data_IF_588820015394
#
_entry.id   IF_588820015394
#
_cell.length_a   1.000
_cell.length_b   1.000
_cell.length_c   1.000
_cell.angle_alpha   90.00
_cell.angle_beta   90.00
_cell.angle_gamma   90.00
#
_symmetry.space_group_name_H-M   'P 1'
#
loop_
_entity.id
_entity.type
_entity.pdbx_description
1 polymer ?
#
# COMPACT_ATOMS: atom_id res chain seq x y z
N UNK A 1 -43.79 8.99 11.15
CA UNK A 1 -43.20 9.16 9.98
C UNK A 1 -42.39 9.94 9.80
N UNK A 2 -41.09 10.00 9.67
CA UNK A 2 -39.82 10.18 9.95
C UNK A 2 -39.29 10.13 8.66
N UNK A 3 -39.35 11.39 8.34
CA UNK A 3 -38.77 11.45 6.76
C UNK A 3 -37.29 11.10 6.75
N UNK A 4 -36.76 10.05 5.74
CA UNK A 4 -36.00 9.42 5.44
C UNK A 4 -34.85 10.44 4.38
N UNK A 5 -34.51 11.85 5.13
CA UNK A 5 -33.79 12.65 4.45
C UNK A 5 -32.40 11.91 3.58
N UNK A 6 -32.67 11.76 2.22
CA UNK A 6 -31.42 11.27 1.91
C UNK A 6 -30.14 11.79 2.22
N UNK A 7 -29.08 10.77 2.84
CA UNK A 7 -27.65 10.94 3.26
C UNK A 7 -26.96 11.70 2.23
N UNK A 8 -27.00 13.84 2.14
CA UNK A 8 -26.06 13.99 0.83
C UNK A 8 -25.34 13.16 0.48
N UNK A 9 -24.97 12.19 -1.05
CA UNK A 9 -23.41 11.63 -1.62
C UNK A 9 -22.55 12.64 -1.49
N UNK A 10 -22.85 13.68 -1.46
CA UNK A 10 -21.70 15.01 -1.55
C UNK A 10 -20.41 14.42 -1.03
N UNK A 11 -20.52 14.26 -0.11
CA UNK A 11 -19.21 13.96 1.59
C UNK A 11 -18.82 13.11 1.05
N UNK A 12 -19.22 11.44 0.61
CA UNK A 12 -18.51 10.46 -0.06
C UNK A 12 -17.44 10.91 -1.33
N UNK A 13 -18.43 11.50 -2.33
CA UNK A 13 -17.88 12.03 -4.03
C UNK A 13 -16.19 13.03 -3.59
N UNK A 14 -16.42 13.82 -2.26
CA UNK A 14 -15.08 14.50 -1.80
C UNK A 14 -14.35 13.46 -1.30
N UNK A 15 -14.61 12.58 -0.46
CA UNK A 15 -14.08 11.96 0.02
C UNK A 15 -13.07 11.06 -0.97
N UNK A 16 -13.59 10.55 -1.88
CA UNK A 16 -13.02 9.92 -2.68
C UNK A 16 -12.07 10.83 -3.56
N UNK A 17 -12.75 12.03 -4.21
CA UNK A 17 -11.80 13.02 -5.10
C UNK A 17 -10.54 13.31 -3.70
N UNK A 18 -10.77 13.53 -2.49
CA UNK A 18 -9.41 13.55 -1.73
C UNK A 18 -8.44 12.50 -1.64
N UNK A 19 -9.23 11.15 -1.81
CA UNK A 19 -8.00 10.04 -2.09
C UNK A 19 -8.08 9.78 -3.39
N UNK A 20 -8.39 9.94 -4.43
CA UNK A 20 -7.52 10.01 -5.77
C UNK A 20 -6.28 10.73 -5.81
N UNK A 21 -6.49 12.20 -5.61
CA UNK A 21 -5.95 12.96 -5.58
C UNK A 21 -4.06 12.96 -4.73
N UNK A 22 -5.17 12.27 -3.65
CA UNK A 22 -3.44 12.36 -2.39
C UNK A 22 -3.02 11.26 -2.76
N UNK A 23 -3.06 10.36 -3.26
CA UNK A 23 -2.69 8.59 -3.56
C UNK A 23 -1.97 8.99 -4.92
N UNK A 24 -2.95 9.79 -5.66
CA UNK A 24 -1.86 10.20 -6.65
C UNK A 24 -0.23 10.70 -6.65
N UNK A 25 -0.53 11.73 -5.67
CA UNK A 25 0.94 12.78 -4.67
C UNK A 25 1.63 11.67 -3.81
N UNK A 26 1.37 10.82 -3.27
CA UNK A 26 2.20 9.64 -2.90
C UNK A 26 2.33 9.05 -3.19
N UNK A 27 1.41 7.93 -4.15
CA UNK A 27 2.61 7.03 -4.86
C UNK A 27 3.65 7.75 -6.24
N UNK A 28 3.44 9.00 -6.84
CA UNK A 28 4.42 9.92 -7.18
C UNK A 28 5.96 10.01 -6.50
N UNK A 29 5.18 10.53 -5.04
CA UNK A 29 6.47 10.44 -4.25
C UNK A 29 7.55 9.49 -4.02
N UNK A 30 6.97 8.00 -3.82
CA UNK A 30 7.60 6.76 -3.32
C UNK A 30 8.83 6.47 -4.29
N UNK A 31 8.76 6.26 -5.65
CA UNK A 31 10.05 6.47 -6.19
C UNK A 31 10.43 7.27 -6.76
N UNK A 32 10.39 8.56 -6.44
CA UNK A 32 10.89 10.00 -6.42
C UNK A 32 11.86 10.02 -5.01
N UNK A 33 11.26 9.24 -4.05
CA UNK A 33 12.23 9.24 -2.76
C UNK A 33 13.54 8.50 -2.90
N UNK A 34 13.70 6.84 -3.56
CA UNK A 34 14.49 6.54 -4.28
C UNK A 34 15.41 7.17 -5.00
N UNK A 35 14.89 7.83 -5.85
CA UNK A 35 15.73 8.83 -6.81
C UNK A 35 16.60 10.00 -6.24
N UNK A 36 15.68 10.64 -4.87
CA UNK A 36 16.63 11.68 -4.30
C UNK A 36 17.49 10.71 -3.20
N UNK A 37 17.64 10.11 -2.68
CA UNK A 37 17.84 8.88 -1.36
C UNK A 37 19.24 8.76 -2.83
N UNK A 38 19.40 7.93 -3.85
CA UNK A 38 20.45 8.02 -4.51
C UNK A 38 21.47 9.18 -4.92
N UNK A 39 20.47 9.98 -5.77
CA UNK A 39 21.13 11.35 -5.43
C UNK A 39 21.90 12.73 -4.75
N UNK A 40 21.57 12.00 -3.47
CA UNK A 40 22.09 12.55 -2.12
C UNK A 40 23.50 11.32 -1.92
N UNK A 41 24.26 10.76 -2.83
CA UNK A 41 24.93 9.75 -2.25
C UNK A 41 24.40 8.72 -1.55
N UNK A 42 23.45 8.14 -0.95
CA UNK A 42 22.51 7.55 0.09
C UNK A 42 22.86 5.98 -1.16
N UNK A 43 23.30 4.75 -0.33
CA UNK A 43 23.28 3.41 -0.71
C UNK A 43 21.85 2.76 -0.33
N UNK A 44 21.77 1.61 -1.27
CA UNK A 44 20.36 0.18 -1.05
C UNK A 44 20.21 0.19 0.33
N UNK A 45 20.99 1.09 1.73
CA UNK A 45 20.58 0.56 3.04
C UNK A 45 19.84 1.60 3.30
N UNK A 46 19.99 2.88 2.67
CA UNK A 46 19.54 4.26 2.69
C UNK A 46 17.78 4.41 2.59
N UNK A 47 17.88 3.74 0.95
CA UNK A 47 17.01 3.71 0.16
C UNK A 47 16.01 2.48 1.12
N UNK A 48 16.44 1.55 1.69
CA UNK A 48 15.49 0.27 2.98
C UNK A 48 15.04 1.35 4.39
N UNK A 49 15.85 1.87 4.58
CA UNK A 49 15.87 2.51 5.87
C UNK A 49 14.71 3.55 5.99
N UNK A 50 14.84 4.46 4.71
CA UNK A 50 13.69 5.74 4.23
C UNK A 50 12.79 5.16 3.82
N UNK A 51 12.35 3.82 3.50
CA UNK A 51 11.18 3.15 2.99
C UNK A 51 10.62 2.38 4.22
N UNK A 52 11.57 2.09 5.06
CA UNK A 52 11.41 1.91 6.44
C UNK A 52 10.64 2.60 7.56
N UNK A 53 10.95 3.71 7.14
CA UNK A 53 10.55 5.07 8.33
C UNK A 53 9.22 5.70 7.67
N UNK A 54 8.79 5.08 6.33
CA UNK A 54 7.63 5.70 5.75
C UNK A 54 6.28 4.68 6.89
N UNK A 55 6.54 3.83 7.26
CA UNK A 55 5.63 2.63 7.86
C UNK A 55 5.88 2.60 9.31
N UNK A 56 7.19 2.93 10.35
CA UNK A 56 7.59 2.85 10.99
C UNK A 56 7.07 4.04 12.37
N UNK A 57 6.64 5.06 12.10
CA UNK A 57 5.93 5.91 12.84
C UNK A 57 4.67 5.80 12.84
N UNK A 58 3.89 5.34 11.50
CA UNK A 58 2.70 4.85 11.17
C UNK A 58 2.35 3.61 12.10
N UNK A 59 3.07 2.81 12.01
CA UNK A 59 2.82 1.22 13.26
C UNK A 59 2.72 1.63 14.85
N UNK A 60 3.72 3.04 15.24
CA UNK A 60 3.71 3.45 16.22
C UNK A 60 2.23 4.18 17.13
N UNK A 61 2.11 4.69 15.92
CA UNK A 61 0.44 6.07 15.57
C UNK A 61 -0.40 5.06 15.38
N UNK A 62 -0.76 3.59 15.31
CA UNK A 62 -2.04 3.54 14.72
C UNK A 62 -2.73 3.06 15.73
N UNK A 63 -2.48 2.50 16.46
CA UNK A 63 -3.58 2.18 17.52
C UNK A 63 -3.66 3.67 18.28
N UNK A 64 -3.07 4.40 18.19
CA UNK A 64 -3.90 5.59 19.61
C UNK A 64 -4.50 6.50 18.38
N UNK A 65 -4.28 6.62 16.81
CA UNK A 65 -4.87 7.08 15.89
C UNK A 65 -6.34 6.28 16.00
N UNK A 66 -6.67 4.89 16.05
CA UNK A 66 -7.45 4.04 15.54
C UNK A 66 -8.73 4.66 17.40
N UNK A 67 -8.38 4.38 18.37
CA UNK A 67 -8.84 4.89 19.60
C UNK A 67 -9.01 6.56 19.27
N UNK A 68 -8.80 7.48 18.73
CA UNK A 68 -9.05 8.81 18.39
C UNK A 68 -10.06 8.64 17.82
N UNK A 69 -10.41 7.87 16.58
CA UNK A 69 -11.05 8.45 15.50
C UNK A 69 -12.54 7.50 16.32
N UNK A 70 -12.41 6.41 17.17
CA UNK A 70 -13.23 6.26 17.15
C UNK A 70 -14.26 6.71 18.57
N UNK A 71 -13.85 7.52 19.42
CA UNK A 71 -14.18 8.58 20.36
C UNK A 71 -14.73 9.65 19.72
N UNK A 72 -14.39 10.12 18.66
CA UNK A 72 -14.68 11.62 17.89
C UNK A 72 -16.04 11.38 16.88
N UNK A 73 -17.04 12.37 17.17
CA UNK A 73 -17.72 11.97 16.04
C UNK A 73 -17.87 12.86 15.15
N UNK A 74 -17.08 13.74 14.76
CA UNK A 74 -16.36 14.05 13.60
C UNK A 74 -15.13 13.10 13.25
N UNK A 75 -15.12 12.72 12.02
CA UNK A 75 -14.01 12.50 11.56
C UNK A 75 -12.91 13.31 10.39
N UNK A 76 -14.17 15.00 10.10
CA UNK A 76 -13.73 15.76 9.06
C UNK A 76 -12.19 15.89 9.45
N UNK A 77 -12.03 16.42 10.62
CA UNK A 77 -10.61 16.75 11.20
C UNK A 77 -9.59 15.52 11.20
N UNK A 78 -9.68 14.75 11.41
CA UNK A 78 -8.50 13.43 10.98
C UNK A 78 -8.38 13.51 9.25
N UNK A 79 -9.44 13.46 8.64
CA UNK A 79 -9.09 13.29 7.30
C UNK A 79 -8.43 14.58 6.42
N UNK A 80 -8.93 15.72 7.12
CA UNK A 80 -8.10 16.59 6.92
C UNK A 80 -6.58 17.11 7.28
N UNK A 81 -6.50 16.62 8.19
CA UNK A 81 -5.14 16.33 8.95
C UNK A 81 -4.55 15.25 8.09
N UNK A 82 -4.88 14.20 7.67
CA UNK A 82 -4.05 13.20 6.62
C UNK A 82 -3.71 13.92 5.85
N UNK A 83 -4.97 14.68 4.60
CA UNK A 83 -4.59 15.31 3.22
C UNK A 83 -3.59 15.95 3.38
N UNK A 84 -3.49 17.07 4.50
CA UNK A 84 -2.42 18.52 4.78
C UNK A 84 -0.79 17.63 4.93
N UNK A 85 -0.82 16.49 6.02
CA UNK A 85 0.00 15.67 5.82
C UNK A 85 0.87 15.10 4.56
N UNK A 86 -0.33 14.73 3.54
CA UNK A 86 -0.24 13.93 2.31
C UNK A 86 0.37 14.94 1.68
N UNK A 87 0.15 16.28 1.38
CA UNK A 87 0.48 17.39 0.84
C UNK A 87 1.92 17.87 1.49
N UNK A 88 2.09 18.35 2.69
CA UNK A 88 2.93 18.84 2.97
C UNK A 88 4.25 17.54 2.80
N UNK A 89 3.99 16.38 3.02
CA UNK A 89 5.32 15.54 2.56
C UNK A 89 6.18 15.27 1.66
N UNK A 90 5.37 15.85 0.42
CA UNK A 90 6.29 15.93 -0.42
C UNK A 90 6.86 17.03 -1.03
N UNK A 91 6.41 18.12 -0.08
CA UNK A 91 7.22 19.86 0.01
C UNK A 91 8.77 19.57 0.31
N UNK A 92 8.43 18.93 2.03
CA UNK A 92 8.79 18.85 3.06
C UNK A 92 10.29 17.52 2.42
N UNK A 93 10.26 16.99 1.60
CA UNK A 93 11.00 15.70 0.42
C UNK A 93 11.75 16.70 -0.19
N UNK A 94 11.06 17.50 -0.68
CA UNK A 94 11.55 18.55 -2.04
C UNK A 94 12.54 19.18 -1.73
N UNK A 95 12.40 20.18 -0.19
CA UNK A 95 13.38 21.12 0.14
C UNK A 95 14.38 20.08 1.33
N UNK A 96 14.36 18.71 1.51
CA UNK A 96 15.24 18.18 2.45
C UNK A 96 16.82 18.04 2.24
N UNK A 97 17.71 18.69 2.45
CA UNK A 97 19.21 18.40 1.86
C UNK A 97 20.20 17.79 2.18
N UNK A 98 19.63 16.38 3.09
CA UNK A 98 20.11 15.08 3.47
C UNK A 98 19.59 13.75 3.78
N UNK A 99 20.02 13.60 3.68
CA UNK A 99 19.31 11.97 4.02
C UNK A 99 18.55 11.67 5.23
N UNK A 100 19.00 12.12 6.18
CA UNK A 100 18.00 12.09 7.24
C UNK A 100 17.05 12.88 7.15
N UNK A 101 17.45 13.86 6.88
CA UNK A 101 15.61 14.51 6.89
C UNK A 101 14.70 14.17 5.79
N UNK A 102 15.26 13.92 4.80
CA UNK A 102 14.73 13.20 3.72
C UNK A 102 13.64 11.68 4.52
N UNK A 103 14.67 10.70 5.11
CA UNK A 103 14.26 9.72 6.34
C UNK A 103 12.87 10.51 7.28
N UNK A 104 13.17 11.19 7.26
CA UNK A 104 12.32 11.73 8.45
C UNK A 104 10.79 12.49 7.53
N UNK A 105 11.14 13.01 6.20
CA UNK A 105 10.09 13.48 5.63
C UNK A 105 9.01 12.45 4.70
N UNK A 106 10.20 11.27 4.48
CA UNK A 106 9.27 9.53 4.33
C UNK A 106 8.02 9.28 5.48
N UNK A 107 8.66 9.54 7.16
CA UNK A 107 7.51 9.29 8.21
C UNK A 107 6.75 10.29 7.91
N UNK A 108 6.65 11.46 8.01
CA UNK A 108 5.59 12.34 8.17
C UNK A 108 4.48 12.12 6.66
N UNK A 109 4.70 11.52 5.22
CA UNK A 109 3.76 11.09 4.41
C UNK A 109 3.63 10.23 4.55
N UNK A 110 4.09 8.93 5.27
CA UNK A 110 3.52 7.68 5.82
C UNK A 110 2.36 7.74 7.02
N UNK A 111 2.54 9.48 8.02
CA UNK A 111 1.45 9.34 9.10
C UNK A 111 0.64 9.87 8.22
N UNK A 112 0.69 10.99 7.55
CA UNK A 112 -0.48 11.31 6.33
C UNK A 112 -1.09 10.56 5.94
N UNK A 113 -0.51 9.37 5.12
CA UNK A 113 -1.42 8.39 4.86
C UNK A 113 -2.09 7.42 5.74
N UNK A 114 -1.63 6.99 6.88
CA UNK A 114 -2.02 6.22 7.56
C UNK A 114 -3.34 6.97 8.74
N UNK A 115 -3.44 8.32 8.53
CA UNK A 115 -4.41 9.19 9.43
C UNK A 115 -5.46 9.38 8.07
N UNK A 116 -5.29 9.36 7.07
CA UNK A 116 -6.57 9.71 5.80
C UNK A 116 -6.77 8.35 5.38
N UNK A 117 -6.15 7.22 5.53
CA UNK A 117 -6.90 5.85 5.23
C UNK A 117 -8.09 4.93 6.63
N UNK A 118 -7.43 5.56 7.84
CA UNK A 118 -8.33 5.27 8.99
C UNK A 118 -9.27 6.14 8.88
N UNK A 119 -9.05 7.15 8.65
CA UNK A 119 -10.14 8.04 8.80
C UNK A 119 -11.24 7.90 7.93
N UNK A 120 -10.89 7.50 6.56
CA UNK A 120 -11.59 7.59 5.46
C UNK A 120 -12.71 6.54 5.13
N UNK A 121 -11.97 4.87 5.92
CA UNK A 121 -12.54 3.87 6.33
C UNK A 121 -13.42 3.82 7.37
N UNK A 122 -12.87 4.44 8.37
CA UNK A 122 -13.80 4.81 9.47
C UNK A 122 -14.76 5.33 9.05
N UNK A 123 -14.98 6.57 8.15
CA UNK A 123 -16.60 7.36 7.87
C UNK A 123 -17.15 6.70 7.25
N UNK A 124 -17.00 6.03 6.07
CA UNK A 124 -17.62 4.82 5.28
C UNK A 124 -18.38 3.84 5.78
N UNK A 125 -17.36 2.94 7.23
CA UNK A 125 -18.27 2.22 8.02
C UNK A 125 -19.16 2.93 9.06
N UNK A 126 -19.74 4.36 9.32
CA UNK A 126 -20.10 4.89 10.31
C UNK A 126 -21.53 5.59 9.23
N UNK A 127 -21.18 5.95 7.85
CA UNK A 127 -21.97 6.85 7.62
C UNK A 127 -22.59 6.21 6.21
N UNK A 128 -21.95 4.81 5.80
CA UNK A 128 -22.45 4.64 4.69
C UNK A 128 -23.36 3.53 5.27
N UNK A 129 -24.78 3.39 4.24
CA UNK A 129 -25.66 2.45 4.63
C UNK A 129 -25.67 0.81 4.63
N UNK A 130 -25.63 -0.15 5.43
CA UNK A 130 -25.10 -1.40 5.23
C UNK A 130 -25.19 -2.16 3.48
N UNK A 131 -26.24 -2.15 2.84
CA UNK A 131 -26.34 -2.41 1.56
C UNK A 131 -25.27 -1.96 0.35
N UNK A 132 -25.06 -0.67 0.52
CA UNK A 132 -23.84 0.23 -0.10
C UNK A 132 -22.54 0.24 0.20
N UNK A 133 -22.56 -0.15 1.36
CA UNK A 133 -21.03 -0.34 2.10
C UNK A 133 -19.89 -0.99 1.59
N UNK A 134 -20.31 -2.01 0.47
CA UNK A 134 -19.23 -2.74 -0.78
C UNK A 134 -18.70 -2.01 -1.40
N UNK A 135 -19.93 -1.03 -1.93
CA UNK A 135 -19.43 -0.28 -3.52
C UNK A 135 -18.74 0.76 -2.93
N UNK A 136 -18.94 1.47 -1.51
CA UNK A 136 -18.25 2.45 -1.15
C UNK A 136 -16.73 1.83 -0.60
N UNK A 137 -16.42 0.84 -0.14
CA UNK A 137 -15.61 0.41 0.48
C UNK A 137 -14.39 -0.02 -0.97
N UNK A 138 -15.37 -0.25 -1.86
CA UNK A 138 -14.67 -0.70 -3.10
C UNK A 138 -14.05 0.83 -4.14
N UNK A 139 -14.57 1.55 -4.35
CA UNK A 139 -14.64 3.01 -4.75
C UNK A 139 -13.53 3.83 -3.98
N UNK A 140 -13.33 3.31 -2.63
CA UNK A 140 -12.27 3.80 -2.21
C UNK A 140 -11.08 2.56 -2.10
N UNK A 141 -11.02 1.60 -2.24
CA UNK A 141 -10.50 1.04 -2.41
C UNK A 141 -9.58 1.03 -4.31
N UNK A 142 -10.28 1.46 -5.08
CA UNK A 142 -9.70 2.03 -6.46
C UNK A 142 -8.97 2.81 -6.63
N UNK A 143 -9.49 4.26 -5.69
CA UNK A 143 -8.21 5.56 -5.70
C UNK A 143 -7.20 4.72 -5.22
N UNK A 144 -7.14 4.29 -4.54
CA UNK A 144 -5.19 3.68 -4.45
C UNK A 144 -4.82 2.95 -5.28
N UNK A 145 -5.79 2.23 -5.99
CA UNK A 145 -5.21 1.78 -7.17
C UNK A 145 -4.68 2.74 -8.00
N UNK A 146 -5.94 3.31 -8.47
CA UNK A 146 -5.23 4.45 -9.47
C UNK A 146 -4.11 5.50 -9.01
N UNK A 147 -4.33 5.52 -8.31
CA UNK A 147 -2.89 6.48 -7.35
C UNK A 147 -1.42 5.63 -7.47
N UNK A 148 -1.57 4.09 -6.84
CA UNK A 148 -0.53 2.98 -7.96
C UNK A 148 -0.20 3.06 -9.03
N UNK A 149 -1.19 3.57 -10.18
CA UNK A 149 -0.54 3.61 -11.92
C UNK A 149 -0.71 4.47 -11.94
N UNK A 150 -1.09 5.42 -11.68
CA UNK A 150 -0.64 6.62 -12.24
C UNK A 150 0.53 7.16 -11.64
N UNK A 151 0.96 7.15 -10.22
CA UNK A 151 1.62 8.43 -9.18
C UNK A 151 3.10 7.73 -9.94
N UNK A 152 3.46 6.59 -9.90
CA UNK A 152 5.08 6.10 -10.38
C UNK A 152 5.01 6.26 -11.93
N UNK A 153 3.96 6.90 -12.85
CA UNK A 153 4.14 6.77 -14.48
C UNK A 153 4.07 8.77 -14.30
N UNK A 154 3.66 9.25 -13.43
CA UNK A 154 3.71 10.62 -13.65
C UNK A 154 5.57 11.24 -12.96
N UNK A 155 5.86 10.15 -12.18
CA UNK A 155 7.30 10.45 -11.40
C UNK A 155 8.52 10.15 -12.25
N UNK A 156 8.23 9.18 -13.01
CA UNK A 156 8.93 8.53 -14.03
C UNK A 156 9.00 9.25 -15.51
N UNK A 157 7.59 10.08 -15.72
CA UNK A 157 7.85 11.22 -16.79
C UNK A 157 8.62 12.35 -16.46
N UNK A 158 8.11 12.88 -15.29
CA UNK A 158 8.87 14.00 -14.75
C UNK A 158 10.35 13.91 -14.71
N UNK A 159 11.17 12.92 -14.37
CA UNK A 159 12.68 12.31 -14.25
C UNK A 159 13.02 12.64 -15.85
N UNK A 160 12.53 11.85 -17.13
CA UNK A 160 12.43 11.80 -18.10
C UNK A 160 12.92 10.32 -18.61
N UNK A 161 13.55 10.63 -19.93
CA UNK A 161 14.32 9.33 -20.73
C UNK A 161 15.57 9.51 -20.39
N UNK A 162 16.52 10.23 -19.75
CA UNK A 162 17.59 10.65 -19.55
C UNK A 162 18.30 9.52 -18.69
N UNK A 163 19.49 9.03 -18.92
CA UNK A 163 20.17 8.46 -18.10
C UNK A 163 21.76 8.81 -17.76
N UNK A 164 21.91 8.10 -16.90
CA UNK A 164 23.66 8.75 -16.20
C UNK A 164 23.72 10.42 -16.13
N UNK A 165 22.40 10.93 -15.83
CA UNK A 165 22.97 12.60 -15.53
C UNK A 165 23.28 12.98 -14.49
N UNK A 166 24.24 13.70 -14.28
CA UNK A 166 25.15 13.80 -12.90
C UNK A 166 24.09 14.20 -11.63
N UNK A 167 24.44 13.50 -10.33
CA UNK A 167 23.75 13.49 -9.37
C UNK A 167 22.86 15.02 -9.18
N UNK A 168 23.55 16.30 -9.45
CA UNK A 168 23.18 17.55 -9.11
C UNK A 168 21.66 17.71 -9.75
N UNK A 169 21.83 17.17 -11.57
CA UNK A 169 20.83 17.39 -12.04
C UNK A 169 19.80 16.07 -11.44
N UNK A 170 19.85 15.22 -11.67
CA UNK A 170 19.01 14.47 -10.93
C UNK A 170 18.53 14.68 -9.83
N UNK A 171 19.04 15.59 -8.91
CA UNK A 171 18.51 15.92 -7.22
C UNK A 171 17.58 16.94 -7.80
N UNK A 172 17.49 17.93 -8.73
CA UNK A 172 17.00 18.96 -9.39
C UNK A 172 15.55 18.50 -9.59
N UNK A 173 15.64 17.55 -10.64
CA UNK A 173 14.54 16.87 -11.28
C UNK A 173 13.67 16.17 -10.54
N UNK A 174 14.66 15.33 -9.25
CA UNK A 174 13.31 14.76 -7.86
C UNK A 174 12.69 15.87 -7.07
N UNK A 175 13.64 17.02 -6.78
CA UNK A 175 13.18 17.98 -5.71
C UNK A 175 11.79 18.67 -6.72
N UNK A 176 12.28 19.03 -8.11
CA UNK A 176 10.98 19.50 -8.96
C UNK A 176 9.42 18.41 -9.14
N UNK A 177 9.79 17.48 -9.09
CA UNK A 177 8.78 16.01 -9.42
C UNK A 177 8.39 15.99 -7.71
N UNK A 178 8.86 16.25 -7.44
CA UNK A 178 8.51 15.96 -5.69
C UNK A 178 7.36 17.62 -5.04
N UNK A 179 7.88 18.63 -5.94
CA UNK A 179 6.89 19.80 -5.87
C UNK A 179 5.47 19.92 -6.43
N UNK A 180 5.49 18.83 -7.59
CA UNK A 180 4.42 18.46 -8.41
C UNK A 180 3.77 17.60 -7.66
N UNK A 181 4.23 16.97 -7.22
CA UNK A 181 3.27 15.53 -6.11
C UNK A 181 2.74 16.44 -5.02
N UNK A 182 3.55 17.41 -4.53
CA UNK A 182 2.90 18.57 -3.17
C UNK A 182 1.85 18.91 -3.78
N UNK A 183 1.89 19.65 -5.01
CA UNK A 183 0.71 20.85 -5.19
C UNK A 183 -0.74 19.75 -6.15
N UNK A 184 -0.21 18.44 -6.24
CA UNK A 184 -1.56 18.04 -6.52
C UNK A 184 -1.92 17.17 -5.32
N UNK A 185 -1.15 16.49 -4.36
CA UNK A 185 -1.79 16.54 -2.59
C UNK A 185 -2.43 17.88 -2.38
N UNK A 186 -2.04 19.07 -2.85
CA UNK A 186 -2.98 20.36 -1.50
C UNK A 186 -4.39 20.17 -2.57
N UNK A 187 -4.34 20.20 -4.14
CA UNK A 187 -5.92 19.98 -4.04
C UNK A 187 -7.01 18.94 -3.54
N UNK A 188 -6.27 18.13 -3.05
CA UNK A 188 -7.02 17.14 -2.44
C UNK A 188 -7.59 17.52 -1.13
N UNK A 189 -6.77 18.54 -0.89
CA UNK A 189 -7.13 19.50 0.71
C UNK A 189 -8.93 20.26 1.18
N UNK A 190 -9.06 20.67 0.24
CA UNK A 190 -10.45 21.41 0.07
C UNK A 190 -11.82 20.35 0.00
N UNK A 191 -11.15 18.92 -0.63
CA UNK A 191 -12.13 18.22 -0.85
C UNK A 191 -12.41 17.04 0.52
N UNK A 192 -11.17 16.79 1.33
CA UNK A 192 -11.09 16.41 2.29
C UNK A 192 -11.44 17.56 3.54
N UNK A 193 -11.91 18.58 3.80
CA UNK A 193 -12.79 19.82 4.39
C UNK A 193 -14.31 19.77 4.17
N UNK A 194 -14.62 18.98 2.75
CA UNK A 194 -15.93 18.66 2.33
C UNK A 194 -16.42 17.46 2.86
N UNK A 195 -15.92 16.53 3.68
CA UNK A 195 -16.05 15.23 3.98
C UNK A 195 -17.28 15.24 5.46
N UNK A 196 -17.70 16.10 5.38
CA UNK A 196 -18.37 16.70 6.90
C UNK A 196 -19.62 15.95 6.47
N UNK A 197 -19.88 14.49 6.82
CA UNK A 197 -21.54 14.57 6.98
C UNK A 197 -21.84 15.02 7.86
N UNK A 198 -22.92 16.18 7.49
CA UNK A 198 -23.86 16.93 8.10
C UNK A 198 -24.96 15.72 8.41
N UNK A 199 -25.18 15.30 9.67
CA UNK A 199 -26.15 14.66 10.27
C UNK A 199 -26.02 12.82 9.84
N UNK A 200 -25.43 12.83 10.07
CA UNK A 200 -25.60 11.04 10.11
C UNK A 200 -26.47 10.31 11.18
N UNK A 201 -27.63 9.50 10.92
CA UNK A 201 -27.63 8.94 12.15
C UNK A 201 -26.66 8.37 13.15
N UNK A 202 -26.37 8.29 14.73
CA UNK A 202 -25.64 7.52 15.06
C UNK A 202 -26.51 6.37 14.86
N UNK A 203 -25.71 5.07 13.98
CA UNK A 203 -26.09 3.90 14.18
C UNK A 203 -25.80 3.81 15.32
N UNK A 204 -26.53 3.41 16.16
CA UNK A 204 -25.84 2.66 17.84
C UNK A 204 -25.46 1.68 17.26
N UNK A 205 -23.65 0.85 17.67
CA UNK A 205 -23.36 -0.40 17.23
C UNK A 205 -24.96 -1.32 18.14
N UNK A 206 -25.23 -2.19 17.03
CA UNK A 206 -26.01 -3.15 17.87
C UNK A 206 -25.43 -3.57 19.32
N UNK A 207 -26.17 -3.93 20.51
CA UNK A 207 -25.13 -4.09 21.32
C UNK A 207 -25.45 -5.97 21.19
N UNK A 208 -24.43 -6.15 20.37
CA UNK A 208 -23.95 -7.65 20.04
C UNK A 208 -23.42 -7.85 21.32
N UNK A 209 -23.82 -8.92 22.49
CA UNK A 209 -23.50 -9.35 22.98
C UNK A 209 -21.82 -9.24 23.53
N UNK A 210 -20.86 -8.62 24.60
CA UNK A 210 -19.21 -8.16 24.92
C UNK A 210 -19.11 -9.93 24.81
N UNK A 211 -19.15 -10.55 24.06
CA UNK A 211 -18.02 -11.81 23.61
C UNK A 211 -16.22 -11.26 23.93
N UNK A 212 -15.90 -11.41 25.22
CA UNK A 212 -14.51 -10.92 24.53
C UNK A 212 -14.05 -11.11 23.60
N UNK A 213 -13.50 -10.48 22.80
CA UNK A 213 -12.59 -10.79 21.67
C UNK A 213 -11.65 -11.43 21.90
N UNK A 214 -11.18 -12.60 21.40
CA UNK A 214 -9.79 -13.65 21.52
C UNK A 214 -8.70 -12.68 21.63
N UNK A 215 -7.92 -12.98 23.06
CA UNK A 215 -6.68 -12.66 22.69
C UNK A 215 -5.79 -12.89 22.16
N UNK A 216 -4.93 -11.56 21.09
CA UNK A 216 -3.91 -12.10 20.36
C UNK A 216 -2.94 -13.30 20.50
N UNK A 217 -2.85 -14.22 21.20
CA UNK A 217 -1.90 -15.07 21.64
C UNK A 217 -3.15 -16.21 21.08
N UNK A 218 -4.45 -16.17 21.83
CA UNK A 218 -5.50 -17.06 21.20
C UNK A 218 -5.59 -16.68 19.52
N UNK A 219 -5.86 -16.06 18.57
CA UNK A 219 -6.08 -15.70 17.36
C UNK A 219 -4.51 -16.16 16.58
N UNK A 220 -3.18 -16.17 17.10
CA UNK A 220 -2.10 -16.69 16.83
C UNK A 220 -2.35 -18.29 16.09
N UNK A 221 -2.80 -18.90 17.62
CA UNK A 221 -2.89 -19.85 17.33
C UNK A 221 -4.36 -20.99 16.20
N UNK A 222 -4.73 -20.39 15.79
CA UNK A 222 -5.15 -20.57 14.37
C UNK A 222 -4.50 -20.79 13.00
N UNK A 223 -3.82 -21.90 12.76
CA UNK A 223 -2.86 -22.09 11.81
C UNK A 223 -3.45 -21.30 10.52
N UNK A 224 -4.44 -21.29 9.91
CA UNK A 224 -5.26 -20.32 9.41
C UNK A 224 -4.99 -19.17 9.50
N UNK A 225 -4.85 -18.22 10.40
CA UNK A 225 -4.69 -16.60 10.94
C UNK A 225 -3.45 -16.71 10.02
N UNK A 226 -2.61 -17.40 10.79
CA UNK A 226 -1.04 -17.34 10.93
C UNK A 226 -0.56 -17.35 9.60
N UNK A 227 -0.87 -18.53 8.63
CA UNK A 227 -0.27 -18.28 7.08
C UNK A 227 -1.20 -17.57 6.85
N UNK A 228 -2.24 -16.92 6.75
CA UNK A 228 -2.66 -16.28 5.97
C UNK A 228 -1.95 -14.77 6.32
N UNK A 229 -1.87 -14.53 7.57
CA UNK A 229 -0.99 -13.31 7.86
C UNK A 229 0.25 -13.17 7.15
N UNK A 230 0.93 -14.12 7.25
CA UNK A 230 2.73 -14.51 6.73
C UNK A 230 2.53 -14.21 5.31
N UNK A 231 1.18 -14.78 4.16
CA UNK A 231 1.31 -14.59 3.11
C UNK A 231 0.51 -13.33 2.35
N UNK A 232 -0.05 -12.74 3.16
CA UNK A 232 -0.72 -11.25 3.31
C UNK A 232 0.97 -10.41 3.19
N UNK A 233 1.59 -10.38 4.44
CA UNK A 233 2.84 -9.98 4.88
C UNK A 233 3.48 -9.98 3.26
N UNK A 234 3.85 -11.21 2.94
CA UNK A 234 4.80 -11.08 1.98
C UNK A 234 4.83 -10.41 0.99
N UNK A 235 3.18 -10.70 0.49
CA UNK A 235 2.64 -10.05 -0.50
C UNK A 235 2.87 -8.19 -0.65
N UNK A 236 2.48 -7.63 0.41
CA UNK A 236 2.32 -6.29 0.67
C UNK A 236 3.98 -5.95 0.73
N UNK A 237 4.98 -6.41 1.20
CA UNK A 237 5.77 -6.08 1.73
C UNK A 237 7.23 -6.14 0.63
N UNK A 238 6.50 -7.24 -0.58
CA UNK A 238 6.62 -7.18 -1.94
C UNK A 238 6.70 -5.99 -2.79
N UNK A 239 5.67 -5.98 -3.28
CA UNK A 239 5.09 -4.57 -3.55
C UNK A 239 5.60 -3.54 -3.27
N UNK A 240 6.04 -3.14 -1.89
CA UNK A 240 6.88 -1.78 -1.21
C UNK A 240 8.34 -1.95 -1.57
N UNK A 241 8.57 -3.34 -2.00
CA UNK A 241 10.24 -3.32 -2.11
C UNK A 241 10.49 -2.92 -3.70
N UNK A 242 9.23 -3.73 -4.52
CA UNK A 242 9.83 -3.29 -6.18
C UNK A 242 9.33 -1.66 -5.77
N UNK A 243 8.57 -0.75 -5.13
CA UNK A 243 8.36 0.66 -5.28
C UNK A 243 9.59 1.72 -5.00
N UNK A 244 10.40 0.28 -4.08
CA UNK A 244 11.50 1.13 -3.83
C UNK A 244 12.97 1.08 -3.96
N UNK A 245 13.61 -0.34 -4.63
CA UNK A 245 14.61 -0.64 -5.28
C UNK A 245 14.10 -1.07 -6.72
N UNK A 246 12.86 -0.88 -7.47
CA UNK A 246 13.17 -0.77 -9.20
C UNK A 246 13.65 0.05 -9.50
N UNK A 247 13.96 1.61 -8.82
CA UNK A 247 14.89 2.81 -9.01
C UNK A 247 16.10 2.43 -8.96
N UNK A 248 16.56 1.92 -7.95
CA UNK A 248 17.58 1.37 -7.86
C UNK A 248 18.02 0.49 -8.98
N UNK A 249 17.50 -0.70 -8.97
CA UNK A 249 17.63 -1.26 -10.37
C UNK A 249 17.68 -0.58 -11.40
N UNK A 250 16.52 0.28 -12.01
CA UNK A 250 16.97 0.97 -13.22
C UNK A 250 18.17 1.95 -13.40
N UNK A 251 18.78 2.71 -12.25
CA UNK A 251 20.23 3.10 -12.57
C UNK A 251 21.56 1.77 -12.83
N UNK A 252 21.39 0.63 -11.80
CA UNK A 252 22.30 -0.06 -11.79
C UNK A 252 21.99 -0.98 -13.27
N UNK A 253 21.19 -1.07 -14.08
CA UNK A 253 21.44 -1.53 -15.26
C UNK A 253 20.84 -0.59 -16.04
N UNK A 254 20.88 0.47 -16.34
CA UNK A 254 20.83 1.66 -17.14
C UNK A 254 19.20 1.57 -17.55
N UNK A 255 18.51 1.24 -17.24
CA UNK A 255 16.78 1.79 -17.57
C UNK A 255 16.60 2.91 -16.97
N UNK A 256 15.62 3.83 -18.13
CA UNK A 256 15.64 4.72 -17.89
C UNK A 256 14.50 5.32 -16.64
N UNK A 257 14.51 6.36 -16.00
CA UNK A 257 13.38 6.47 -14.96
C UNK A 257 12.09 6.59 -15.33
N UNK A 258 11.93 7.14 -16.56
CA UNK A 258 10.70 7.19 -17.38
C UNK A 258 10.18 5.32 -17.69
N UNK A 259 10.84 4.61 -18.17
CA UNK A 259 10.65 2.98 -18.39
C UNK A 259 10.49 2.35 -16.76
N UNK A 260 11.26 2.76 -15.45
CA UNK A 260 10.81 2.18 -14.33
C UNK A 260 9.39 2.72 -13.73
N UNK A 261 8.71 3.67 -14.29
CA UNK A 261 7.91 4.28 -14.24
C UNK A 261 6.76 3.52 -14.17
N UNK A 262 6.72 3.62 -15.74
CA UNK A 262 5.72 2.54 -16.87
C UNK A 262 5.95 1.26 -16.72
N UNK A 263 6.78 0.97 -16.10
CA UNK A 263 6.88 -0.87 -15.44
C UNK A 263 6.27 -1.21 -14.07
N UNK A 264 6.20 -0.35 -13.11
CA UNK A 264 5.74 0.19 -11.61
C UNK A 264 4.15 0.14 -11.98
N UNK A 265 3.70 1.64 -13.27
CA UNK A 265 2.35 1.43 -13.65
C UNK A 265 1.77 0.28 -14.10
N UNK A 266 2.68 -0.46 -15.36
CA UNK A 266 2.09 -1.79 -15.25
C UNK A 266 1.56 -2.49 -14.62
N UNK A 267 2.64 -2.78 -13.60
CA UNK A 267 2.43 -4.04 -12.18
C UNK A 267 0.95 -3.43 -11.65
N UNK A 268 0.85 -2.21 -11.44
CA UNK A 268 -0.50 -1.81 -10.58
C UNK A 268 -1.75 -1.71 -11.44
N UNK A 269 -2.04 -1.73 -12.99
CA UNK A 269 -2.62 -1.48 -13.77
C UNK A 269 -3.18 -3.32 -13.63
N UNK A 270 -2.00 -4.37 -14.19
CA UNK A 270 -2.44 -6.05 -13.58
C UNK A 270 -2.87 -6.22 -12.30
N UNK A 271 -2.53 -5.80 -11.13
CA UNK A 271 -3.02 -5.87 -9.63
C UNK A 271 -4.48 -5.42 -10.37
N UNK A 272 -4.88 -4.57 -10.50
CA UNK A 272 -6.12 -4.18 -10.90
C UNK A 272 -7.05 -5.12 -11.09
N UNK A 273 -6.42 -5.16 -12.50
CA UNK A 273 -7.24 -6.17 -13.18
C UNK A 273 -7.57 -7.45 -12.95
N UNK A 274 -6.34 -8.39 -12.20
CA UNK A 274 -6.46 -9.03 -11.14
C UNK A 274 -7.60 -9.21 -10.30
N UNK A 275 -7.87 -8.41 -9.77
CA UNK A 275 -8.52 -7.85 -8.66
C UNK A 275 -10.33 -7.92 -9.38
N UNK A 276 -10.50 -6.93 -10.47
CA UNK A 276 -11.33 -7.48 -11.17
C UNK A 276 -11.80 -8.74 -11.70
N UNK A 277 -10.87 -9.70 -11.82
CA UNK A 277 -11.36 -11.01 -12.38
C UNK A 277 -11.37 -12.07 -11.37
N UNK A 278 -10.88 -11.88 -10.37
CA UNK A 278 -10.96 -12.69 -8.91
C UNK A 278 -12.98 -13.48 -8.48
N UNK A 279 -13.58 -12.63 -8.71
CA UNK A 279 -14.98 -13.20 -8.98
C UNK A 279 -14.92 -14.16 -9.89
N UNK A 280 -14.33 -14.13 -10.98
CA UNK A 280 -14.73 -15.54 -11.63
C UNK A 280 -13.43 -16.32 -11.62
N UNK A 281 -12.09 -16.13 -11.13
CA UNK A 281 -11.35 -16.87 -10.69
C UNK A 281 -11.62 -18.04 -9.76
N UNK A 282 -12.59 -17.11 -8.21
CA UNK A 282 -13.07 -17.92 -7.72
C UNK A 282 -13.92 -19.08 -8.34
N UNK A 283 -14.54 -18.79 -8.94
CA UNK A 283 -15.85 -20.22 -9.59
C UNK A 283 -14.80 -20.82 -10.18
N UNK A 284 -13.81 -21.13 -10.77
CA UNK A 284 -13.05 -22.28 -10.90
C UNK A 284 -11.90 -22.99 -10.11
N UNK A 285 -11.55 -22.24 -9.39
CA UNK A 285 -10.48 -22.77 -8.47
C UNK A 285 -10.86 -22.15 -6.95
N UNK A 286 -9.87 -22.81 -6.49
CA UNK A 286 -10.06 -22.62 -4.28
C UNK A 286 -9.53 -21.92 -4.09
N UNK A 287 -9.49 -20.91 -3.07
CA UNK A 287 -8.94 -19.84 -2.59
C UNK A 287 -7.48 -20.23 -2.35
N UNK A 288 -7.52 -21.48 -1.77
CA UNK A 288 -6.22 -21.97 -1.13
C UNK A 288 -5.46 -22.13 -2.74
N UNK A 289 -5.67 -22.37 -3.59
CA UNK A 289 -4.68 -22.91 -5.12
C UNK A 289 -4.72 -21.40 -5.46
N UNK A 290 -5.73 -20.24 -5.55
CA UNK A 290 -5.03 -18.86 -5.65
C UNK A 290 -4.50 -17.92 -5.24
N UNK A 291 -4.16 -18.04 -3.80
CA UNK A 291 -3.08 -17.89 -2.60
C UNK A 291 -1.89 -18.27 -2.98
N UNK A 292 -1.72 -19.52 -3.13
CA UNK A 292 -0.72 -20.65 -3.68
C UNK A 292 0.02 -19.72 -4.74
N UNK A 293 -0.58 -19.84 -5.98
CA UNK A 293 0.07 -19.04 -7.69
C UNK A 293 0.01 -18.04 -7.30
N UNK A 294 -0.43 -17.13 -6.35
CA UNK A 294 -0.55 -15.68 -6.22
C UNK A 294 0.75 -15.51 -5.54
N UNK A 295 1.23 -16.26 -4.45
CA UNK A 295 3.04 -16.74 -4.03
C UNK A 295 3.89 -17.14 -5.03
N UNK A 296 3.29 -18.12 -5.57
CA UNK A 296 4.96 -18.33 -6.18
C UNK A 296 5.04 -17.89 -7.49
N UNK A 297 3.68 -17.45 -8.20
CA UNK A 297 3.82 -16.39 -9.61
C UNK A 297 4.45 -15.18 -9.50
N UNK A 298 4.07 -14.48 -8.42
CA UNK A 298 4.68 -13.44 -7.82
C UNK A 298 6.39 -13.64 -7.70
N UNK A 299 6.72 -14.68 -6.97
CA UNK A 299 7.92 -14.97 -6.74
C UNK A 299 8.96 -15.39 -7.44
N UNK A 300 8.47 -16.54 -8.55
CA UNK A 300 8.93 -16.79 -9.97
C UNK A 300 8.87 -15.65 -10.92
N UNK A 301 8.33 -14.75 -11.36
CA UNK A 301 8.32 -13.52 -12.06
C UNK A 301 9.12 -12.56 -11.44
N UNK A 302 9.92 -12.03 -10.37
CA UNK A 302 10.06 -11.31 -9.62
C UNK A 302 11.79 -11.72 -9.30
N UNK A 303 12.07 -13.24 -9.27
CA UNK A 303 13.09 -13.94 -9.36
C UNK A 303 13.53 -13.59 -10.86
N UNK A 304 13.25 -13.60 -11.54
CA UNK A 304 13.53 -13.37 -13.02
C UNK A 304 14.00 -12.11 -13.52
N UNK A 305 13.30 -11.28 -13.13
CA UNK A 305 12.84 -9.95 -13.17
C UNK A 305 14.37 -9.54 -13.56
N UNK A 306 15.87 -9.31 -12.30
CA UNK A 306 16.67 -8.83 -12.68
C UNK A 306 18.15 -9.26 -13.66
N UNK A 307 17.52 -10.39 -14.05
CA UNK A 307 18.27 -10.53 -15.34
C UNK A 307 17.65 -10.07 -16.70
N UNK A 308 16.02 -9.88 -16.64
CA UNK A 308 15.86 -9.31 -18.02
C UNK A 308 15.53 -8.20 -18.12
N UNK A 309 16.10 -7.42 -17.10
CA UNK A 309 15.88 -5.74 -16.56
C UNK A 309 15.98 -4.42 -17.80
N UNK A 310 16.81 -5.03 -18.35
CA UNK A 310 17.32 -4.58 -19.40
C UNK A 310 16.92 -4.09 -20.79
N UNK A 311 16.22 -5.36 -21.03
CA UNK A 311 14.85 -5.41 -22.19
C UNK A 311 13.21 -4.78 -21.52
N UNK A 312 13.17 -4.00 -21.83
CA UNK A 312 12.01 -3.36 -21.36
C UNK A 312 10.83 -4.01 -21.50
N UNK A 313 10.40 -4.51 -22.64
CA UNK A 313 9.51 -5.31 -22.76
C UNK A 313 9.28 -6.57 -21.89
N UNK A 314 10.33 -6.98 -21.76
CA UNK A 314 10.08 -8.69 -20.96
C UNK A 314 10.21 -8.17 -19.56
N UNK A 315 10.80 -7.30 -18.90
CA UNK A 315 10.78 -6.14 -17.64
C UNK A 315 9.10 -6.20 -17.10
N UNK A 316 8.37 -5.53 -18.55
CA UNK A 316 6.98 -5.07 -18.41
C UNK A 316 5.52 -6.42 -18.57
N UNK A 317 6.64 -7.15 -19.03
CA UNK A 317 5.66 -8.57 -19.13
C UNK A 317 6.17 -9.15 -17.89
N UNK A 318 7.00 -9.37 -17.33
CA UNK A 318 6.99 -10.42 -16.03
C UNK A 318 6.57 -9.14 -14.61
N UNK A 319 6.48 -7.86 -14.76
CA UNK A 319 5.89 -7.09 -14.10
C UNK A 319 4.27 -7.12 -14.43
N UNK A 320 3.80 -7.27 -15.50
CA UNK A 320 2.53 -7.66 -15.27
C UNK A 320 1.92 -9.14 -14.95
N UNK A 321 2.66 -9.52 -15.26
CA UNK A 321 2.29 -10.97 -14.72
C UNK A 321 2.38 -11.38 -13.26
N UNK A 322 3.80 -10.71 -12.58
CA UNK A 322 3.96 -10.54 -11.50
C UNK A 322 2.78 -9.93 -10.49
N UNK A 323 2.93 -8.57 -11.10
CA UNK A 323 1.75 -7.29 -10.73
C UNK A 323 0.13 -7.97 -10.70
N UNK A 324 -0.12 -8.87 -11.55
CA UNK A 324 -1.47 -9.88 -11.51
C UNK A 324 -1.18 -10.94 -10.11
N UNK A 325 0.01 -11.52 -9.92
CA UNK A 325 -0.75 -12.13 -8.94
C UNK A 325 -0.47 -11.78 -7.86
N UNK A 326 0.65 -10.62 -7.24
CA UNK A 326 0.46 -9.88 -6.23
C UNK A 326 -0.97 -9.35 -5.93
N UNK A 327 -1.44 -8.19 -6.93
CA UNK A 327 -3.24 -8.74 -6.82
C UNK A 327 -4.23 -9.55 -6.36
N UNK A 328 -3.68 -10.50 -6.44
CA UNK A 328 -4.72 -11.39 -6.23
C UNK A 328 -4.76 -11.99 -4.70
N UNK A 329 -3.48 -11.91 -4.34
CA UNK A 329 -3.60 -12.75 -2.58
C UNK A 329 -3.97 -11.86 -1.75
N UNK A 330 -4.05 -10.64 -1.74
CA UNK A 330 -4.36 -9.35 -1.03
C UNK A 330 -5.99 -9.32 -0.43
N UNK A 331 -6.95 -9.28 -1.22
CA UNK A 331 -8.36 -9.57 -0.54
C UNK A 331 -8.65 -11.29 -0.25
N UNK A 332 -7.99 -12.03 -1.32
CA UNK A 332 -8.32 -13.14 -0.74
C UNK A 332 -7.60 -14.22 0.88
N UNK A 333 -6.84 -13.19 1.01
CA UNK A 333 -6.07 -13.89 2.67
C UNK A 333 -6.83 -13.22 3.64
N UNK A 334 -7.11 -11.92 3.38
CA UNK A 334 -8.14 -11.21 3.89
C UNK A 334 -9.85 -11.79 4.33
N UNK A 335 -10.04 -12.33 3.47
CA UNK A 335 -11.42 -13.51 3.47
C UNK A 335 -10.93 -14.74 4.49
N UNK A 336 -9.97 -15.64 3.99
CA UNK A 336 -9.68 -16.46 4.53
C UNK A 336 -9.45 -16.17 6.29
N UNK A 337 -8.59 -14.79 6.65
CA UNK A 337 -8.60 -14.71 7.96
C UNK A 337 -9.94 -14.49 8.69
N UNK A 338 -10.67 -13.51 8.02
CA UNK A 338 -12.02 -13.63 8.50
C UNK A 338 -12.53 -14.73 8.23
N UNK A 339 -12.51 -15.85 8.15
CA UNK A 339 -13.34 -16.94 7.63
C UNK A 339 -12.71 -17.87 8.66
N UNK A 340 -11.91 -17.82 9.43
CA UNK A 340 -10.60 -18.69 10.24
C UNK A 340 -10.98 -18.61 11.74
N UNK A 341 -11.90 -17.12 12.00
CA UNK A 341 -12.26 -17.22 13.23
C UNK A 341 -13.95 -17.02 13.61
N UNK A 342 -14.53 -17.26 14.96
CA UNK A 342 -15.65 -16.43 15.10
C UNK A 342 -16.00 -15.53 14.84
N UNK A 343 -17.25 -15.14 14.73
CA UNK A 343 -17.78 -14.07 14.35
C UNK A 343 -17.16 -12.98 15.11
N UNK A 344 -17.29 -13.34 16.15
CA UNK A 344 -17.02 -12.03 17.73
C UNK A 344 -15.88 -11.40 17.10
N UNK A 345 -14.73 -12.71 16.95
CA UNK A 345 -13.29 -12.40 16.78
C UNK A 345 -12.58 -11.63 15.55
N UNK A 346 -13.60 -11.43 14.37
CA UNK A 346 -13.02 -11.07 13.03
C UNK A 346 -12.32 -9.56 13.10
N UNK A 347 -12.74 -8.77 14.05
CA UNK A 347 -12.55 -7.77 13.86
C UNK A 347 -11.32 -7.33 14.68
N UNK A 348 -10.71 -8.26 15.75
CA UNK A 348 -9.37 -8.68 15.89
C UNK A 348 -8.78 -9.53 14.97
N UNK A 349 -9.17 -10.20 14.58
CA UNK A 349 -7.90 -11.01 13.23
C UNK A 349 -7.57 -9.77 12.50
N UNK A 350 -8.69 -9.25 11.97
CA UNK A 350 -8.36 -8.48 10.85
C UNK A 350 -7.10 -7.26 11.42
N UNK A 351 -7.55 -6.80 12.43
CA UNK A 351 -6.19 -5.64 13.37
C UNK A 351 -5.02 -6.08 13.54
N UNK A 352 -5.15 -7.62 13.60
CA UNK A 352 -4.10 -8.33 14.33
C UNK A 352 -2.79 -8.45 12.18
N UNK A 353 -3.56 -8.66 11.48
CA UNK A 353 -3.16 -9.02 10.01
C UNK A 353 -2.70 -7.42 9.79
N UNK A 354 -3.39 -6.60 10.08
CA UNK A 354 -3.07 -5.14 9.34
C UNK A 354 -2.02 -4.90 10.23
N UNK A 355 -1.49 -4.96 11.13
CA UNK A 355 -0.15 -4.97 12.07
C UNK A 355 0.90 -5.73 12.04
N UNK A 356 0.75 -7.05 11.53
CA UNK A 356 1.20 -8.35 10.84
C UNK A 356 2.08 -7.26 9.03
N UNK A 357 1.06 -6.89 8.87
CA UNK A 357 1.24 -5.90 7.37
C UNK A 357 2.27 -4.67 7.68
N UNK A 358 2.16 -4.24 8.60
CA UNK A 358 2.61 -2.44 9.14
C UNK A 358 4.60 -2.93 9.40
N UNK A 359 4.45 -4.49 10.48
CA UNK A 359 5.69 -4.48 10.81
C UNK A 359 6.23 -4.96 9.96
N UNK A 360 5.87 -5.82 8.59
CA UNK A 360 6.81 -6.76 7.50
C UNK A 360 7.14 -4.83 6.56
N UNK A 361 6.30 -3.88 6.50
CA UNK A 361 6.65 -2.91 6.01
C UNK A 361 7.76 -1.92 6.03
N UNK A 362 8.12 -2.44 7.50
CA UNK A 362 9.45 -1.74 8.43
C UNK A 362 10.19 -2.48 8.39
N UNK A 363 10.15 -4.14 8.24
CA UNK A 363 11.32 -4.97 8.93
C UNK A 363 12.02 -5.34 7.58
N UNK A 364 10.97 -5.82 6.14
CA UNK A 364 11.18 -6.26 5.17
C UNK A 364 12.19 -4.96 3.92
N UNK A 365 11.62 -3.95 4.00
CA UNK A 365 12.51 -2.78 2.89
C UNK A 365 13.75 -2.59 3.85
N UNK A 366 14.21 -2.70 5.21
CA UNK A 366 15.34 -2.25 5.78
C UNK A 366 15.97 -3.42 5.76
N UNK A 367 15.87 -4.53 6.36
CA UNK A 367 16.69 -5.93 5.19
C UNK A 367 16.43 -6.41 4.11
N UNK A 368 15.90 -5.73 3.18
CA UNK A 368 16.57 -5.83 1.59
C UNK A 368 17.27 -4.78 1.00
N UNK A 369 17.46 -3.18 1.96
CA UNK A 369 18.51 -2.57 1.96
C UNK A 369 20.10 -2.93 2.53
N UNK A 370 19.66 -3.87 3.39
CA UNK A 370 21.24 -4.39 4.33
C UNK A 370 21.61 -5.86 2.79
N UNK A 371 20.42 -6.07 2.54
CA UNK A 371 21.11 -7.24 1.73
C UNK A 371 21.85 -6.72 0.02
N UNK A 372 20.87 -5.53 0.09
CA UNK A 372 21.41 -5.10 -1.86
C UNK A 372 22.31 -3.74 -1.45
N UNK A 373 23.02 -4.21 -0.48
CA UNK A 373 24.57 -3.38 -0.38
C UNK A 373 25.64 -5.01 -1.18
N UNK A 374 25.71 -5.94 -0.68
CA UNK A 374 26.61 -6.62 -1.27
C UNK A 374 26.44 -7.25 -2.64
N UNK A 375 24.74 -7.45 -2.76
CA UNK A 375 24.03 -8.21 -3.93
C UNK A 375 23.43 -6.98 -5.29
N UNK A 376 23.34 -5.66 -4.91
CA UNK A 376 23.06 -4.74 -6.01
C UNK A 376 21.62 -4.66 -5.19
N UNK A 377 20.97 -3.41 -6.34
CA UNK A 377 19.56 -3.89 -6.06
C UNK A 377 18.63 -5.18 -6.45
N UNK A 378 19.11 -6.16 -7.59
CA UNK A 378 18.38 -7.42 -7.11
C UNK A 378 18.69 -8.00 -6.03
N UNK A 379 19.55 -7.78 -4.92
CA UNK A 379 19.98 -8.66 -3.84
C UNK A 379 18.29 -8.58 -3.08
N UNK A 380 17.94 -7.21 -3.40
CA UNK A 380 16.52 -6.87 -2.61
C UNK A 380 15.61 -7.61 -2.79
N UNK A 381 14.92 -8.01 -4.07
CA UNK A 381 14.19 -8.60 -5.02
C UNK A 381 13.80 -9.81 -4.72
N UNK A 382 15.26 -10.37 -4.95
CA UNK A 382 15.53 -12.06 -4.40
C UNK A 382 15.12 -12.15 -3.07
N UNK A 383 15.58 -11.01 -1.72
CA UNK A 383 15.26 -11.78 -1.00
C UNK A 383 13.24 -11.52 -0.93
N UNK A 384 12.76 -10.41 -1.35
CA UNK A 384 11.21 -10.82 -1.17
C UNK A 384 10.65 -11.91 -1.99
N UNK A 385 11.53 -12.60 -2.76
CA UNK A 385 11.11 -13.86 -3.38
C UNK A 385 11.66 -15.04 -2.62
N UNK A 386 12.37 -14.82 -1.71
CA UNK A 386 12.47 -15.47 -0.93
C UNK A 386 11.33 -15.76 0.35
N UNK A 387 10.70 -14.77 1.14
CA UNK A 387 10.15 -14.14 1.63
C UNK A 387 8.55 -14.76 1.53
N UNK A 388 8.34 -14.51 -0.31
CA UNK A 388 7.14 -15.39 -0.87
C UNK A 388 7.75 -16.71 -1.18
N UNK A 389 8.91 -17.67 -1.18
CA UNK A 389 8.93 -18.92 -0.81
C UNK A 389 8.76 -19.55 0.65
N UNK A 390 9.17 -19.15 0.96
CA UNK A 390 8.87 -19.45 2.51
C UNK A 390 7.47 -19.14 3.16
N UNK A 391 6.55 -18.22 2.50
CA UNK A 391 4.92 -18.03 2.41
C UNK A 391 4.85 -19.29 2.31
N UNK A 392 4.60 -19.69 1.18
CA UNK A 392 3.97 -20.52 0.17
C UNK A 392 4.35 -21.76 0.94
N UNK A 393 5.90 -21.90 1.54
CA UNK A 393 6.36 -23.31 1.84
C UNK A 393 5.35 -23.56 3.46
N UNK A 394 4.89 -22.94 4.12
CA UNK A 394 4.80 -22.81 4.99
C UNK A 394 3.39 -22.95 5.30
N UNK A 395 2.77 -23.08 3.72
CA UNK A 395 1.19 -22.96 4.04
C UNK A 395 0.90 -24.70 4.13
N UNK A 396 0.22 -25.08 5.18
CA UNK A 396 0.01 -26.36 5.61
C UNK A 396 -1.02 -27.36 4.19
N UNK A 397 -0.40 -28.05 3.91
CA UNK A 397 -1.49 -29.32 3.17
C UNK A 397 -2.63 -29.71 3.48
N UNK A 398 -3.45 -30.09 2.11
CA UNK A 398 -4.85 -30.22 2.70
C UNK A 398 -5.12 -31.06 3.41
N UNK A 399 -5.78 -31.21 4.26
CA UNK A 399 -6.40 -32.28 5.18
C UNK A 399 -7.59 -33.14 3.98
N UNK A 400 -6.99 -34.47 3.53
CA UNK A 400 -7.83 -35.19 2.63
C UNK A 400 -9.18 -34.75 3.78
N UNK A 401 -9.96 -34.40 3.07
CA UNK A 401 -11.36 -34.54 3.51
C UNK A 401 -12.29 -34.00 3.40
N UNK A 402 -11.80 -32.46 2.99
CA UNK A 402 -12.97 -31.56 2.95
C UNK A 402 -12.81 -30.76 1.33
N UNK A 403 -13.60 -31.50 0.71
CA UNK A 403 -14.19 -31.22 -0.86
C UNK A 403 -15.91 -31.02 -0.97
#
# INVERSE_FOLDING_TARGET
>A
MSGNRPVSRGWFWMLIAAAVLGQIGLNLSRPLISYKVLALGGESLSVGMTSAAYALVPVAAALWLGRVTDRRHSLKGVVAVGSLLLAAGPFVLAVSPSLVLVTMASAILGMGHLCFTIAGQSAIARFVPPGNMDSAFGWFTASFAMGQMIGPLLAGLALGPSQGVPAEVRLIDANTALLMAGFISVFAVPFAFGTAAKHAPTVKPDAAMPTRPDSVAALLRYPTVRTNMVASLALLATTDILVAFLPLLGEDKGVPPVVVGLLLATRAAASIASRLLLPVLLTRWSRRTLVISSLAGAGTTIAILPWLFHVSWMAGLLLAIGGFFLGLGQPITMTLVTQSVPHASRGAALALRLLGNRLGQVTLPAAAGLLAGPAGASGALWMSCAVLAAACILWPPDKPGTG
#
